data_IF_897521000236
#
_entry.id   IF_897521000236
#
_cell.length_a   1.000
_cell.length_b   1.000
_cell.length_c   1.000
_cell.angle_alpha   90.00
_cell.angle_beta   90.00
_cell.angle_gamma   90.00
#
_symmetry.space_group_name_H-M   'P 1'
#
loop_
_entity.id
_entity.type
_entity.pdbx_description
1 polymer ?
#
# COMPACT_ATOMS: atom_id res chain seq x y z
N UNK A 1 -9.44 16.99 22.85
CA UNK A 1 -8.17 15.88 22.59
C UNK A 1 -8.30 14.65 23.40
N UNK A 2 -9.28 14.04 22.36
CA UNK A 2 -9.49 12.68 22.33
C UNK A 2 -7.94 12.00 22.62
N UNK A 3 -8.00 10.70 23.63
CA UNK A 3 -6.78 9.84 24.40
C UNK A 3 -6.04 9.21 23.06
N UNK A 4 -5.01 9.37 22.35
CA UNK A 4 -4.37 8.36 21.43
C UNK A 4 -3.89 7.32 22.22
N UNK A 5 -3.63 7.73 23.41
CA UNK A 5 -3.10 6.48 24.46
C UNK A 5 -4.08 5.31 24.56
N UNK A 6 -5.34 5.96 24.76
CA UNK A 6 -6.00 4.69 24.84
C UNK A 6 -6.50 3.76 24.12
N UNK A 7 -6.07 4.11 22.52
CA UNK A 7 -6.48 3.26 21.36
C UNK A 7 -5.14 2.74 21.03
N UNK A 8 -4.14 2.95 21.52
CA UNK A 8 -2.93 1.96 21.46
C UNK A 8 -3.09 0.69 22.66
N UNK A 9 -3.73 1.12 23.48
CA UNK A 9 -3.99 -0.15 24.63
C UNK A 9 -4.75 -1.03 24.25
N UNK A 10 -5.96 -1.00 23.08
CA UNK A 10 -6.96 -1.71 22.95
C UNK A 10 -6.53 -2.29 21.69
N UNK A 11 -5.81 -2.27 20.87
CA UNK A 11 -5.11 -2.84 20.06
C UNK A 11 -4.35 -3.85 20.23
N UNK A 12 -3.53 -3.92 21.55
CA UNK A 12 -2.44 -4.59 22.05
C UNK A 12 -2.90 -5.75 22.70
N UNK A 13 -4.09 -6.57 23.19
CA UNK A 13 -4.47 -7.82 23.72
C UNK A 13 -5.60 -8.57 22.35
N UNK A 14 -4.94 -8.98 21.30
CA UNK A 14 -5.44 -9.69 20.49
C UNK A 14 -5.83 -10.74 21.06
N UNK A 15 -7.24 -11.33 21.59
CA UNK A 15 -7.38 -13.09 22.24
C UNK A 15 -6.69 -13.58 21.42
N UNK A 16 -6.09 -14.80 21.93
CA UNK A 16 -5.43 -16.09 21.02
C UNK A 16 -6.09 -16.72 20.73
N UNK A 17 -6.42 -16.42 19.00
CA UNK A 17 -7.50 -17.16 18.58
C UNK A 17 -6.90 -18.46 18.24
N UNK A 18 -7.80 -19.21 18.44
CA UNK A 18 -7.14 -20.73 18.23
C UNK A 18 -7.50 -20.63 16.58
N UNK A 19 -6.11 -21.22 16.40
CA UNK A 19 -5.73 -21.56 14.44
C UNK A 19 -7.11 -22.06 14.01
N UNK A 20 -7.91 -21.68 12.45
CA UNK A 20 -8.80 -23.14 11.92
C UNK A 20 -7.96 -23.93 11.71
N UNK A 21 -8.68 -25.61 11.77
CA UNK A 21 -8.00 -26.29 11.12
C UNK A 21 -8.01 -26.63 10.40
N UNK A 22 -8.07 -25.75 9.23
CA UNK A 22 -8.31 -25.45 7.24
C UNK A 22 -8.70 -24.12 7.22
N UNK A 23 -8.07 -23.37 6.24
CA UNK A 23 -8.55 -22.11 5.68
C UNK A 23 -8.49 -22.32 3.95
N UNK A 24 -8.87 -21.59 3.08
CA UNK A 24 -9.25 -21.47 1.40
C UNK A 24 -7.56 -21.31 1.19
N UNK A 25 -6.94 -20.02 1.93
CA UNK A 25 -5.72 -19.43 1.83
C UNK A 25 -4.82 -18.94 3.10
N UNK A 26 -4.25 -19.32 2.89
CA UNK A 26 -3.12 -18.91 3.63
C UNK A 26 -1.80 -17.91 3.68
N UNK A 27 -2.27 -16.51 4.11
CA UNK A 27 -0.94 -15.39 3.38
C UNK A 27 -0.17 -16.03 4.37
N UNK A 28 1.50 -15.97 4.19
CA UNK A 28 2.56 -15.67 5.20
C UNK A 28 2.57 -14.68 5.17
N UNK A 29 3.19 -13.83 6.28
CA UNK A 29 3.67 -12.48 6.09
C UNK A 29 2.60 -11.21 6.88
N UNK A 30 2.88 -10.55 7.43
CA UNK A 30 1.83 -9.55 7.65
C UNK A 30 2.27 -8.04 7.63
N UNK A 31 3.17 -7.86 6.73
CA UNK A 31 3.67 -6.36 6.07
C UNK A 31 3.01 -5.92 4.95
N UNK A 32 3.01 -4.47 4.89
CA UNK A 32 2.20 -4.39 3.20
C UNK A 32 1.59 -5.21 2.10
N UNK A 33 2.68 -5.93 1.84
CA UNK A 33 2.20 -7.10 0.65
C UNK A 33 0.91 -8.14 1.20
N UNK A 34 1.40 -8.98 2.73
CA UNK A 34 0.52 -9.68 3.14
C UNK A 34 -0.94 -9.46 3.19
N UNK A 35 -0.87 -7.86 4.09
CA UNK A 35 -2.04 -7.29 4.95
C UNK A 35 -2.85 -7.00 3.22
N UNK A 36 -2.22 -6.74 2.09
CA UNK A 36 -3.00 -6.02 0.82
C UNK A 36 -3.49 -7.27 -0.20
N UNK A 37 -2.86 -8.60 0.22
CA UNK A 37 -3.57 -10.01 -0.40
C UNK A 37 -4.49 -10.10 0.67
N UNK A 38 -4.33 -10.33 1.87
CA UNK A 38 -5.36 -10.53 2.31
C UNK A 38 -6.73 -9.78 2.26
N UNK A 39 -6.91 -8.38 2.00
CA UNK A 39 -7.77 -7.07 1.87
C UNK A 39 -8.24 -7.46 0.95
N UNK A 40 -7.37 -7.87 -0.30
CA UNK A 40 -8.23 -8.08 -1.83
C UNK A 40 -8.53 -9.39 -1.94
N UNK A 41 -8.15 -10.73 -1.40
CA UNK A 41 -9.17 -12.00 -1.37
C UNK A 41 -10.39 -11.36 -0.27
N UNK A 42 -11.01 -10.97 0.73
CA UNK A 42 -11.73 -10.63 1.12
C UNK A 42 -12.68 -9.69 0.60
N UNK A 43 -12.14 -8.60 -0.72
CA UNK A 43 -12.65 -8.10 -1.55
C UNK A 43 -13.56 -8.85 -2.43
N UNK A 44 -12.45 -9.93 -2.87
CA UNK A 44 -13.24 -10.78 -3.76
C UNK A 44 -14.15 -12.22 -3.11
N UNK A 45 -14.60 -11.74 -1.83
CA UNK A 45 -15.56 -12.76 -1.21
C UNK A 45 -14.86 -13.98 -0.74
N UNK A 46 -13.52 -14.29 -0.53
CA UNK A 46 -12.63 -14.94 0.32
C UNK A 46 -13.11 -14.66 1.84
N UNK A 47 -13.70 -15.33 1.95
CA UNK A 47 -13.86 -15.32 3.72
C UNK A 47 -12.67 -16.33 4.80
N UNK A 48 -12.67 -17.33 4.63
CA UNK A 48 -11.84 -17.80 4.83
C UNK A 48 -10.52 -18.24 4.83
N UNK A 49 -9.62 -17.23 4.69
CA UNK A 49 -8.40 -17.05 4.66
C UNK A 49 -7.72 -16.63 6.25
N UNK A 50 -6.84 -16.58 5.96
CA UNK A 50 -5.60 -16.89 7.75
C UNK A 50 -4.33 -15.66 7.04
N UNK A 51 -4.14 -14.78 7.85
CA UNK A 51 -3.01 -14.44 7.55
C UNK A 51 -2.40 -15.14 8.91
N UNK A 52 -0.73 -15.19 8.60
CA UNK A 52 0.18 -15.70 9.49
C UNK A 52 1.57 -14.71 9.64
N UNK A 53 1.56 -14.29 10.62
CA UNK A 53 2.58 -12.93 10.98
C UNK A 53 3.07 -13.61 12.30
N UNK A 54 4.79 -13.64 12.47
CA UNK A 54 5.28 -14.25 13.47
C UNK A 54 5.60 -13.48 14.71
N UNK A 55 5.31 -11.81 14.62
CA UNK A 55 6.33 -10.76 14.91
C UNK A 55 4.89 -9.95 15.21
N UNK A 56 4.58 -8.44 15.52
CA UNK A 56 3.73 -7.18 14.64
C UNK A 56 3.36 -7.28 13.77
N UNK A 57 2.34 -6.86 13.12
CA UNK A 57 1.84 -6.73 11.68
C UNK A 57 2.90 -5.42 11.76
N UNK A 58 3.44 -5.20 10.37
CA UNK A 58 4.01 -3.87 9.70
C UNK A 58 5.65 -4.06 10.37
N UNK A 59 6.16 -4.85 11.20
CA UNK A 59 7.27 -4.76 12.44
C UNK A 59 8.45 -5.29 11.45
N UNK A 60 8.54 -5.23 9.90
CA UNK A 60 9.61 -6.01 9.24
C UNK A 60 9.96 -5.17 8.22
N UNK A 61 10.25 -5.20 6.97
CA UNK A 61 10.67 -4.05 5.75
C UNK A 61 9.92 -3.44 5.59
N UNK A 62 8.22 -3.61 6.20
CA UNK A 62 7.18 -2.61 6.07
C UNK A 62 7.43 -1.13 6.83
N UNK A 63 7.87 -1.35 8.00
CA UNK A 63 8.53 -0.53 8.97
C UNK A 63 9.49 -0.03 8.93
N UNK A 64 10.41 -0.34 8.23
CA UNK A 64 11.79 0.46 7.39
C UNK A 64 11.47 1.33 6.21
N UNK A 65 10.64 1.04 5.59
CA UNK A 65 10.34 2.03 4.33
C UNK A 65 9.81 3.66 4.77
N UNK A 66 10.42 3.82 4.06
CA UNK A 66 10.39 5.66 3.55
C UNK A 66 9.33 6.40 3.13
N UNK A 67 8.11 5.45 3.33
CA UNK A 67 6.53 6.08 2.78
C UNK A 67 6.00 6.11 1.99
N UNK A 68 7.45 6.60 0.55
CA UNK A 68 7.24 6.74 -0.49
C UNK A 68 6.32 6.32 -1.47
N UNK A 69 5.22 6.44 -2.14
CA UNK A 69 4.58 5.94 -3.03
C UNK A 69 4.06 6.18 -4.15
N UNK A 70 5.30 6.40 -4.94
CA UNK A 70 5.93 6.96 -6.49
C UNK A 70 4.52 6.37 -7.29
N UNK A 71 4.06 6.76 -8.50
CA UNK A 71 3.29 6.43 -9.33
C UNK A 71 4.31 6.33 -10.97
N UNK A 72 5.08 6.93 -11.38
CA UNK A 72 5.87 7.53 -12.43
C UNK A 72 6.85 6.56 -12.30
N UNK A 73 7.34 5.48 -12.90
CA UNK A 73 8.24 4.86 -13.41
C UNK A 73 8.20 4.37 -14.74
N UNK A 74 9.15 3.61 -14.94
CA UNK A 74 9.57 3.18 -16.82
C UNK A 74 9.10 2.30 -17.20
N UNK A 75 8.53 1.65 -16.51
CA UNK A 75 7.20 -0.05 -16.53
C UNK A 75 6.22 0.14 -16.62
N UNK A 76 5.61 0.06 -17.56
CA UNK A 76 3.79 0.32 -18.31
C UNK A 76 3.42 -0.60 -16.95
N UNK A 77 3.54 -1.58 -16.77
CA UNK A 77 3.19 -2.65 -15.53
C UNK A 77 3.31 -2.43 -14.21
N UNK A 78 4.76 -1.88 -14.00
CA UNK A 78 4.57 -1.62 -12.28
C UNK A 78 3.86 0.23 -12.33
N UNK A 79 3.63 0.47 -13.46
CA UNK A 79 3.04 2.36 -13.31
C UNK A 79 1.48 1.77 -13.27
N UNK A 80 0.96 0.65 -13.79
CA UNK A 80 -0.37 0.00 -13.43
C UNK A 80 -0.33 -0.13 -12.01
N UNK A 81 0.76 -0.98 -11.20
CA UNK A 81 0.29 -1.77 -10.48
C UNK A 81 0.39 0.05 -9.29
N UNK A 82 1.73 0.47 -9.23
CA UNK A 82 1.67 1.59 -8.80
C UNK A 82 0.27 2.96 -8.70
N UNK A 83 -0.01 3.16 -9.81
CA UNK A 83 -1.39 4.01 -9.67
C UNK A 83 -2.53 3.26 -8.72
N UNK A 84 -2.67 2.24 -8.81
CA UNK A 84 -3.81 1.25 -8.57
C UNK A 84 -3.72 1.69 -6.75
N UNK A 85 -2.46 1.63 -6.51
CA UNK A 85 -2.19 1.28 -4.95
C UNK A 85 -2.18 2.97 -4.42
N UNK A 86 -1.67 3.88 -5.57
CA UNK A 86 -1.65 5.46 -4.74
C UNK A 86 -3.64 5.68 -5.04
N UNK A 87 -4.45 5.50 -5.85
CA UNK A 87 -5.77 5.25 -5.52
C UNK A 87 -6.20 4.66 -4.56
N UNK A 88 -5.99 3.57 -4.66
CA UNK A 88 -6.61 2.62 -3.11
C UNK A 88 -6.18 3.53 -2.01
N UNK A 89 -4.92 4.06 -1.59
CA UNK A 89 -4.62 4.67 -0.45
C UNK A 89 -5.33 6.17 -0.40
N UNK A 90 -5.64 6.20 -1.52
CA UNK A 90 -7.00 7.95 -1.62
C UNK A 90 -7.97 7.27 -1.08
N UNK A 91 -8.05 6.56 -0.90
CA UNK A 91 -10.27 5.79 -0.21
C UNK A 91 -9.81 5.33 0.72
N UNK A 92 -8.58 4.41 1.12
CA UNK A 92 -9.00 3.72 2.19
C UNK A 92 -8.84 4.05 3.57
N UNK A 93 -8.38 5.27 4.21
CA UNK A 93 -9.09 5.76 5.13
C UNK A 93 -10.49 6.22 5.23
N UNK A 94 -11.50 6.45 4.53
CA UNK A 94 -12.29 6.75 4.35
C UNK A 94 -13.47 4.87 4.55
N UNK A 95 -12.57 3.98 3.65
CA UNK A 95 -13.03 2.29 3.63
C UNK A 95 -12.77 2.10 4.90
N UNK A 96 -12.18 1.93 5.64
CA UNK A 96 -11.97 1.47 7.05
C UNK A 96 -12.17 2.32 8.24
N UNK A 97 -12.55 3.45 8.11
CA UNK A 97 -13.11 4.52 9.21
C UNK A 97 -11.83 4.67 10.15
N UNK A 98 -10.60 4.85 9.26
CA UNK A 98 -9.27 5.64 10.35
C UNK A 98 -8.75 6.33 9.49
N UNK A 99 -7.53 7.05 10.40
CA UNK A 99 -7.45 8.23 10.08
C UNK A 99 -6.40 8.05 9.27
N UNK A 100 -6.28 8.07 7.24
CA UNK A 100 -4.81 7.76 6.88
C UNK A 100 -3.98 8.61 6.70
N UNK A 101 -2.34 8.64 7.00
CA UNK A 101 -1.41 10.42 6.90
C UNK A 101 -1.33 10.27 6.21
N UNK A 102 -1.64 10.20 4.40
CA UNK A 102 -1.60 9.94 3.16
C UNK A 102 -2.06 11.08 2.33
N UNK A 103 -0.44 12.13 1.68
CA UNK A 103 -0.63 13.03 1.65
C UNK A 103 -0.20 13.24 0.15
N UNK A 104 -1.04 14.19 -0.98
CA UNK A 104 -0.53 14.04 -2.33
C UNK A 104 -0.07 15.07 -2.87
N UNK A 105 1.46 15.08 -2.78
CA UNK A 105 2.35 16.43 -2.32
C UNK A 105 2.86 16.43 -4.36
N UNK A 106 2.49 15.08 -4.77
CA UNK A 106 3.31 15.71 -6.11
C UNK A 106 4.59 15.17 -6.12
N UNK A 107 5.31 15.04 -7.39
CA UNK A 107 7.08 14.58 -7.02
C UNK A 107 7.31 15.65 -8.32
N UNK A 108 8.88 16.23 -8.22
CA UNK A 108 9.76 16.91 -8.75
C UNK A 108 10.91 15.59 -9.34
N UNK A 109 10.96 15.72 -10.77
CA UNK A 109 12.35 14.84 -10.57
C UNK A 109 13.40 16.04 -11.83
N UNK A 110 14.78 15.95 -11.41
CA UNK A 110 15.38 16.31 -12.08
C UNK A 110 16.54 15.41 -13.27
N UNK A 111 16.52 16.22 -13.96
CA UNK A 111 17.47 15.82 -15.23
C UNK A 111 18.43 16.29 -15.94
N UNK A 112 19.67 15.91 -15.60
CA UNK A 112 20.96 16.22 -15.50
C UNK A 112 22.00 15.88 -16.55
N UNK A 113 20.40 15.39 -17.82
CA UNK A 113 21.42 15.22 -18.83
C UNK A 113 20.49 15.18 -19.83
N UNK A 114 20.44 15.67 -21.46
CA UNK A 114 19.38 15.20 -22.51
C UNK A 114 19.02 14.01 -22.31
N UNK A 115 19.83 12.96 -21.88
CA UNK A 115 18.83 11.97 -22.12
C UNK A 115 18.14 11.53 -20.99
N UNK A 116 18.29 11.69 -20.38
CA UNK A 116 17.56 11.92 -18.48
C UNK A 116 16.47 12.85 -19.43
N UNK A 117 16.37 13.96 -19.87
CA UNK A 117 15.34 14.45 -20.30
C UNK A 117 14.12 14.09 -21.43
N UNK A 118 15.16 13.14 -22.13
CA UNK A 118 13.94 11.96 -23.55
C UNK A 118 13.37 11.13 -22.61
N UNK A 119 13.91 10.10 -21.95
CA UNK A 119 13.98 9.09 -20.62
C UNK A 119 12.41 9.74 -20.02
N UNK A 120 12.70 11.15 -19.36
CA UNK A 120 11.37 11.30 -18.79
C UNK A 120 10.08 11.75 -19.74
N UNK A 121 10.28 12.38 -20.86
CA UNK A 121 9.60 12.74 -21.82
C UNK A 121 8.60 11.55 -21.92
N UNK A 122 9.26 10.14 -22.35
CA UNK A 122 8.74 9.10 -22.94
C UNK A 122 8.23 8.59 -21.74
N UNK A 123 8.41 8.18 -20.46
CA UNK A 123 7.43 8.22 -19.46
C UNK A 123 6.60 8.81 -19.19
N UNK A 124 6.49 10.42 -19.57
CA UNK A 124 5.82 11.16 -19.27
C UNK A 124 4.48 10.65 -20.23
N UNK A 125 4.95 10.56 -21.36
CA UNK A 125 4.02 10.10 -22.77
C UNK A 125 3.09 8.83 -21.67
N UNK A 126 3.81 7.70 -21.30
CA UNK A 126 3.09 6.32 -21.05
C UNK A 126 2.07 7.24 -19.39
N UNK A 127 2.48 7.98 -18.95
CA UNK A 127 2.09 8.49 -17.92
C UNK A 127 0.55 9.11 -17.65
N UNK A 128 0.43 9.83 -19.05
CA UNK A 128 -0.35 10.41 -19.75
C UNK A 128 -1.75 9.75 -20.23
N UNK A 129 -1.02 8.53 -20.80
CA UNK A 129 -1.64 7.77 -21.54
C UNK A 129 -2.59 6.94 -20.36
N UNK A 130 -2.49 6.95 -19.32
CA UNK A 130 -2.89 6.33 -17.98
C UNK A 130 -3.82 7.25 -16.42
N UNK A 131 -3.97 9.06 -17.88
CA UNK A 131 -4.78 9.75 -17.02
C UNK A 131 -3.35 10.30 -15.91
N UNK A 132 -2.38 10.63 -15.62
CA UNK A 132 -1.55 11.40 -15.11
C UNK A 132 -1.26 12.80 -15.38
N UNK A 133 -1.50 13.63 -14.36
CA UNK A 133 -0.88 15.24 -14.66
C UNK A 133 0.19 15.84 -14.80
N UNK A 134 1.04 16.02 -15.46
CA UNK A 134 2.28 16.81 -15.67
C UNK A 134 2.31 17.93 -15.86
N UNK A 135 3.63 18.54 -15.38
CA UNK A 135 3.09 20.24 -15.35
C UNK A 135 5.06 20.24 -16.33
#
# INVERSE_FOLDING_TARGET
MTDQANLAKEVGAQPTRKLPSSARAVVIGGGAVGCSVLYHLAEMGWTDCVLLEKNELTSGSTWHAAGNCPNFVGSWTMMKIQSYSTQLYRKLGDLVDYPMNYHVTGAIRLAHSRQRMEEFRHVQSMGRHMGMEFE
#
